data_IF_678079585724
#
_entry.id   IF_678079585724
#
_cell.length_a   1.000
_cell.length_b   1.000
_cell.length_c   1.000
_cell.angle_alpha   90.00
_cell.angle_beta   90.00
_cell.angle_gamma   90.00
#
_symmetry.space_group_name_H-M   'P 1'
#
loop_
_entity.id
_entity.type
_entity.pdbx_description
1 polymer ?
#
# COMPACT_ATOMS: atom_id res chain seq x y z
N UNK A 1 19.00 3.62 2.70
CA UNK A 1 17.40 3.59 3.30
C UNK A 1 16.99 2.55 3.55
N UNK A 2 17.38 2.07 5.02
CA UNK A 2 17.16 0.52 5.84
C UNK A 2 15.51 0.50 5.20
N UNK A 3 14.91 -0.99 4.67
CA UNK A 3 13.92 -1.39 4.80
C UNK A 3 13.46 -1.87 5.88
N UNK A 4 14.10 -0.91 7.29
CA UNK A 4 12.98 -1.24 8.67
C UNK A 4 11.87 0.12 8.45
N UNK A 5 11.66 0.44 7.55
CA UNK A 5 10.38 1.90 7.95
C UNK A 5 9.99 1.99 6.57
N UNK A 6 9.28 0.86 5.98
CA UNK A 6 8.00 1.44 4.86
C UNK A 6 7.07 1.43 5.98
N UNK A 7 6.67 0.46 6.91
CA UNK A 7 5.82 0.28 7.96
C UNK A 7 6.00 1.66 8.38
N UNK A 8 6.69 2.24 9.26
CA UNK A 8 6.82 2.76 9.83
C UNK A 8 6.42 4.38 8.66
N UNK A 9 7.33 4.54 7.43
CA UNK A 9 6.64 5.67 7.01
C UNK A 9 4.97 5.64 6.22
N UNK A 10 4.59 4.77 6.62
CA UNK A 10 2.74 4.38 6.27
C UNK A 10 2.54 4.64 7.31
N UNK A 11 2.92 4.44 8.68
CA UNK A 11 2.06 4.91 10.54
C UNK A 11 2.57 6.38 10.19
N UNK A 12 3.75 7.16 10.21
CA UNK A 12 3.54 8.27 9.91
C UNK A 12 2.79 9.02 8.89
N UNK A 13 2.55 8.51 7.63
CA UNK A 13 1.69 9.08 6.83
C UNK A 13 0.18 8.48 7.27
N UNK A 14 -0.52 7.98 8.02
CA UNK A 14 -1.51 7.47 8.17
C UNK A 14 -2.55 6.80 7.53
N UNK A 15 -1.31 5.63 6.52
CA UNK A 15 -2.16 4.86 5.86
C UNK A 15 -2.25 3.52 6.33
N UNK A 16 -1.52 3.46 7.56
CA UNK A 16 -1.45 2.19 8.33
C UNK A 16 -1.91 2.18 9.75
N UNK A 17 -2.59 1.95 10.83
CA UNK A 17 -2.62 2.16 12.15
C UNK A 17 -1.81 0.82 12.85
N UNK A 18 -1.86 1.17 14.04
CA UNK A 18 -1.27 -0.15 15.12
C UNK A 18 -2.35 -0.52 15.52
N UNK A 19 -2.44 -2.19 15.28
CA UNK A 19 -3.36 -3.19 15.86
C UNK A 19 -2.68 -3.87 16.89
N UNK A 20 -1.88 -3.54 17.55
CA UNK A 20 -0.88 -4.25 18.76
C UNK A 20 0.87 -3.94 18.91
N UNK A 21 1.38 -4.79 19.46
CA UNK A 21 2.59 -4.72 19.51
C UNK A 21 3.40 -4.55 18.58
N UNK A 22 3.63 -5.85 17.25
CA UNK A 22 4.25 -6.27 16.21
C UNK A 22 2.62 -6.09 14.92
N UNK A 23 2.11 -5.61 15.30
CA UNK A 23 0.72 -5.76 14.14
C UNK A 23 0.05 -4.22 13.64
N UNK A 24 0.05 -4.31 12.40
CA UNK A 24 -0.77 -3.09 12.01
C UNK A 24 -2.22 -3.11 10.98
N UNK A 25 -2.80 -2.78 10.78
CA UNK A 25 -4.36 -2.56 9.96
C UNK A 25 -3.95 -1.62 9.12
N UNK A 26 -4.28 -1.88 7.63
CA UNK A 26 -4.58 -0.79 6.26
C UNK A 26 -6.10 -0.68 6.97
N UNK A 27 -6.55 0.94 6.82
CA UNK A 27 -7.99 1.24 6.62
C UNK A 27 -8.29 0.80 5.34
N UNK A 28 -9.60 0.09 5.12
CA UNK A 28 -10.27 -0.59 4.17
C UNK A 28 -10.40 0.48 2.60
N UNK A 29 -10.47 1.67 3.10
CA UNK A 29 -10.54 2.63 1.93
C UNK A 29 -9.37 2.78 0.83
N UNK A 30 -7.92 2.94 1.74
CA UNK A 30 -6.71 2.83 1.53
C UNK A 30 -6.01 1.72 0.77
N UNK A 31 -6.87 0.68 1.55
CA UNK A 31 -6.48 -0.88 0.17
C UNK A 31 -7.27 -1.08 -0.99
N UNK A 32 -8.67 -0.40 -1.02
CA UNK A 32 -9.07 -0.17 -2.14
C UNK A 32 -8.18 0.45 -3.03
N UNK A 33 -7.92 1.77 -2.50
CA UNK A 33 -7.04 2.56 -3.71
C UNK A 33 -5.90 1.87 -4.05
N UNK A 34 -5.46 1.43 -3.09
CA UNK A 34 -4.42 0.35 -3.32
C UNK A 34 -4.70 -0.79 -4.91
N UNK A 35 -5.57 -1.41 -4.30
CA UNK A 35 -6.39 -2.01 -5.40
C UNK A 35 -6.78 -1.14 -6.91
N UNK A 36 -7.34 -0.83 -6.73
CA UNK A 36 -7.57 0.46 -7.66
C UNK A 36 -6.42 0.64 -8.76
N UNK A 37 -5.24 1.63 -8.02
CA UNK A 37 -3.76 1.44 -8.69
C UNK A 37 -3.07 0.30 -9.61
N UNK A 38 -2.89 -0.97 -8.95
CA UNK A 38 -2.47 -1.81 -8.98
C UNK A 38 -3.06 -2.58 -10.24
N UNK A 39 -4.84 -2.19 -10.21
CA UNK A 39 -5.28 -2.63 -11.45
C UNK A 39 -5.30 -1.90 -12.73
N UNK A 40 -5.21 -0.54 -12.57
CA UNK A 40 -4.77 0.33 -13.42
C UNK A 40 -3.61 0.17 -14.52
N UNK A 41 -1.78 0.01 -13.71
CA UNK A 41 -0.77 -0.38 -13.73
C UNK A 41 -0.58 -1.66 -14.16
N UNK A 42 -1.73 -2.92 -13.87
CA UNK A 42 -1.85 -3.94 -15.10
C UNK A 42 -2.42 -3.76 -16.35
N UNK A 43 -3.24 -2.87 -16.23
CA UNK A 43 -4.13 -2.62 -17.73
C UNK A 43 -3.20 -1.70 -18.67
N UNK A 44 -2.38 -0.96 -18.28
CA UNK A 44 -1.44 -0.03 -18.70
C UNK A 44 -0.59 -1.01 -18.92
N UNK A 45 0.17 -1.83 -18.49
CA UNK A 45 1.15 -2.85 -18.91
C UNK A 45 1.08 -3.57 -20.10
N UNK A 46 -0.28 -4.10 -19.85
CA UNK A 46 -0.85 -5.25 -21.03
C UNK A 46 -1.39 -4.50 -22.04
N UNK A 47 -1.42 -3.25 -21.98
CA UNK A 47 -1.39 -2.44 -23.62
C UNK A 47 0.09 -2.11 -24.19
N UNK A 48 0.99 -1.80 -22.93
CA UNK A 48 2.46 -2.11 -23.58
C UNK A 48 3.65 -2.91 -24.08
N UNK A 49 2.29 -4.00 -23.86
CA UNK A 49 3.60 -5.19 -24.74
C UNK A 49 2.39 -5.93 -25.78
N UNK A 50 1.60 -4.73 -26.39
CA UNK A 50 0.95 -5.03 -27.35
C UNK A 50 1.69 -4.54 -28.77
#
# INVERSE_FOLDING_TARGET
MQVGDIISSFLNACLLERDGEDCVKMLDVIRDMGLWITRELEATEKYFFL
#
